data_IF_586944365636
#
_entry.id   IF_586944365636
#
_cell.length_a   1.000
_cell.length_b   1.000
_cell.length_c   1.000
_cell.angle_alpha   90.00
_cell.angle_beta   90.00
_cell.angle_gamma   90.00
#
_symmetry.space_group_name_H-M   'P 1'
#
loop_
_entity.id
_entity.type
_entity.pdbx_description
1 polymer ?
#
# COMPACT_ATOMS: atom_id res chain seq x y z
N UNK A 1 3.30 11.30 39.89
CA UNK A 1 2.92 10.21 39.77
C UNK A 1 3.71 10.87 38.20
N UNK A 2 4.40 10.04 37.35
CA UNK A 2 5.32 10.15 36.56
C UNK A 2 4.66 9.73 35.62
N UNK A 3 3.40 10.64 34.67
CA UNK A 3 2.93 9.67 33.22
C UNK A 3 4.02 9.40 32.52
N UNK A 4 4.27 8.02 32.13
CA UNK A 4 5.09 7.59 31.11
C UNK A 4 4.39 7.60 30.18
N UNK A 5 4.18 8.62 28.79
CA UNK A 5 4.03 9.07 27.63
C UNK A 5 4.23 7.74 27.03
N UNK A 6 3.72 6.54 26.80
CA UNK A 6 3.87 5.73 25.72
C UNK A 6 4.32 6.37 24.47
N UNK A 7 5.76 6.34 23.96
CA UNK A 7 5.50 7.02 22.61
C UNK A 7 4.44 5.69 21.42
N UNK A 8 3.74 6.28 21.14
CA UNK A 8 2.77 5.61 20.02
C UNK A 8 3.90 5.04 18.82
N UNK A 9 3.81 3.89 18.75
CA UNK A 9 4.46 2.96 17.52
C UNK A 9 4.55 4.15 16.35
N UNK A 10 5.14 5.10 15.32
CA UNK A 10 4.68 5.72 14.49
C UNK A 10 4.89 4.78 12.75
N UNK A 11 6.16 4.14 13.25
CA UNK A 11 6.48 3.54 12.32
C UNK A 11 6.22 2.03 12.13
N UNK A 12 5.51 1.63 10.86
CA UNK A 12 5.34 0.35 11.00
C UNK A 12 6.15 -0.34 9.61
N UNK A 13 7.14 -1.40 9.91
CA UNK A 13 7.79 -2.25 8.73
C UNK A 13 7.12 -3.58 8.86
N UNK A 14 6.89 -4.26 7.63
CA UNK A 14 6.84 -5.30 6.98
C UNK A 14 7.44 -6.08 6.02
N UNK A 15 7.91 -7.25 6.35
CA UNK A 15 8.76 -7.77 5.78
C UNK A 15 8.20 -9.54 4.36
N UNK A 16 8.49 -9.29 3.12
CA UNK A 16 7.89 -10.48 2.70
C UNK A 16 9.30 -11.21 2.17
N UNK A 17 8.99 -12.26 1.49
CA UNK A 17 9.74 -13.21 0.67
C UNK A 17 8.56 -14.14 -0.51
N UNK A 18 9.86 -13.35 -1.46
CA UNK A 18 8.46 -13.51 -2.87
C UNK A 18 9.48 -14.50 -3.91
N UNK A 19 8.84 -15.53 -4.19
CA UNK A 19 9.89 -16.38 -5.09
C UNK A 19 9.26 -16.03 -6.24
N UNK A 20 9.94 -14.49 -6.89
CA UNK A 20 9.91 -13.92 -7.71
C UNK A 20 11.40 -13.11 -7.97
N UNK A 21 11.63 -12.47 -9.08
CA UNK A 21 12.64 -11.51 -9.34
C UNK A 21 11.78 -10.22 -8.77
N UNK A 22 13.52 -9.20 -8.72
CA UNK A 22 12.93 -8.21 -8.03
C UNK A 22 12.46 -6.95 -9.24
N UNK A 23 12.27 -7.39 -10.71
CA UNK A 23 11.91 -6.57 -11.69
C UNK A 23 10.46 -7.05 -11.10
N UNK A 24 9.66 -8.28 -11.42
CA UNK A 24 8.43 -8.69 -11.38
C UNK A 24 7.64 -8.09 -10.20
N UNK A 25 8.02 -7.95 -8.59
CA UNK A 25 7.82 -7.17 -7.76
C UNK A 25 7.93 -5.74 -7.99
N UNK A 26 8.28 -5.15 -8.63
CA UNK A 26 8.65 -3.70 -9.16
C UNK A 26 7.34 -3.30 -10.11
N UNK A 27 7.26 -3.87 -11.14
CA UNK A 27 6.32 -3.83 -11.74
C UNK A 27 5.07 -4.28 -11.33
N UNK A 28 4.64 -5.05 -10.46
CA UNK A 28 3.13 -5.46 -9.79
C UNK A 28 3.37 -4.02 -8.65
N UNK A 29 4.34 -3.69 -8.25
CA UNK A 29 3.93 -2.47 -7.13
C UNK A 29 3.26 -1.19 -7.86
N UNK A 30 3.95 -0.72 -9.34
CA UNK A 30 4.02 0.51 -10.36
C UNK A 30 3.52 0.61 -11.08
N UNK A 31 2.80 -0.34 -11.51
CA UNK A 31 2.28 -1.21 -13.26
C UNK A 31 0.58 -0.80 -12.55
N UNK A 32 -0.43 -0.19 -13.49
CA UNK A 32 -2.01 -0.26 -13.13
C UNK A 32 -2.49 -1.97 -13.28
N UNK A 33 -1.81 -2.32 -14.07
CA UNK A 33 -2.10 -3.79 -14.97
C UNK A 33 -1.88 -4.62 -13.55
N UNK A 34 -1.22 -4.61 -12.74
CA UNK A 34 -0.51 -5.41 -11.96
C UNK A 34 -1.59 -5.19 -10.71
N UNK A 35 -1.43 -3.76 -10.53
CA UNK A 35 -2.17 -3.25 -8.83
C UNK A 35 -3.44 -3.06 -8.77
N UNK A 36 -4.37 -3.49 -9.99
CA UNK A 36 -5.62 -3.81 -9.88
C UNK A 36 -5.85 -5.72 -9.70
N UNK A 37 -5.29 -6.16 -9.42
CA UNK A 37 -5.19 -7.54 -9.26
C UNK A 37 -4.81 -8.47 -7.92
N UNK A 38 -4.06 -7.37 -7.01
CA UNK A 38 -3.89 -8.35 -5.46
C UNK A 38 -4.81 -6.93 -5.01
N UNK A 39 -4.52 -7.24 -3.27
CA UNK A 39 -4.96 -6.26 -2.45
C UNK A 39 -6.31 -5.92 -2.06
N UNK A 40 -6.54 -4.37 -2.42
CA UNK A 40 -7.64 -3.52 -2.36
C UNK A 40 -8.24 -3.56 -4.15
N UNK A 41 -7.14 -4.00 -5.06
CA UNK A 41 -7.28 -3.27 -6.18
C UNK A 41 -6.69 -1.35 -6.12
N UNK A 42 -7.19 -1.35 -7.56
CA UNK A 42 -6.79 0.67 -7.95
C UNK A 42 -5.92 0.58 -8.79
N UNK A 43 -5.55 1.70 -9.50
CA UNK A 43 -4.89 1.44 -10.56
C UNK A 43 -3.90 2.56 -10.03
N UNK A 44 -2.09 2.39 -10.30
CA UNK A 44 -1.34 2.76 -9.94
C UNK A 44 -0.89 3.57 -10.68
N UNK A 45 -0.58 5.20 -10.60
CA UNK A 45 -0.35 6.12 -11.68
C UNK A 45 0.97 6.81 -11.24
N UNK A 46 2.27 6.44 -11.47
CA UNK A 46 3.24 6.79 -11.26
C UNK A 46 3.85 7.46 -12.43
N UNK A 47 4.07 8.65 -12.11
CA UNK A 47 5.63 9.31 -12.35
C UNK A 47 7.04 8.91 -11.86
N UNK A 48 7.59 8.46 -12.28
CA UNK A 48 8.63 7.83 -11.47
C UNK A 48 9.92 8.06 -11.82
N UNK A 49 10.20 9.88 -10.97
CA UNK A 49 10.86 10.58 -11.36
C UNK A 49 10.66 11.54 -9.58
N UNK A 50 12.19 11.96 -9.11
CA UNK A 50 11.95 12.77 -8.15
C UNK A 50 10.75 14.32 -8.10
N UNK A 51 9.75 13.99 -7.41
CA UNK A 51 8.48 15.08 -7.81
C UNK A 51 7.59 14.85 -8.87
N UNK A 52 7.56 13.84 -9.19
CA UNK A 52 6.32 12.85 -9.71
C UNK A 52 5.27 12.66 -9.30
N UNK A 53 4.43 12.48 -9.21
CA UNK A 53 3.09 11.94 -9.04
C UNK A 53 3.47 10.50 -8.34
N UNK A 54 2.80 10.03 -7.22
CA UNK A 54 2.44 8.69 -6.63
C UNK A 54 0.90 8.62 -6.64
N UNK A 55 -0.15 8.31 -7.41
CA UNK A 55 -1.27 8.44 -7.24
C UNK A 55 -1.40 6.80 -7.48
N UNK A 56 -3.26 6.77 -6.94
CA UNK A 56 -3.82 5.61 -7.31
C UNK A 56 -5.23 5.72 -7.72
N UNK A 57 -5.98 5.23 -8.46
CA UNK A 57 -7.12 5.75 -9.14
C UNK A 57 -8.27 4.64 -8.60
N UNK A 58 -9.61 4.58 -8.32
CA UNK A 58 -10.71 3.77 -7.86
C UNK A 58 -10.64 2.88 -9.88
N UNK A 59 -10.47 1.74 -9.16
CA UNK A 59 -10.79 0.65 -10.39
C UNK A 59 -11.97 0.33 -10.68
N UNK A 60 -12.32 -0.28 -12.08
CA UNK A 60 -14.34 -0.08 -12.25
C UNK A 60 -14.78 -1.12 -11.11
N UNK A 61 -14.21 -2.08 -10.22
CA UNK A 61 -14.76 -2.93 -9.48
C UNK A 61 -14.99 -1.96 -8.26
N UNK A 62 -14.12 -0.85 -7.73
CA UNK A 62 -14.40 -0.04 -6.84
C UNK A 62 -15.69 0.73 -6.96
N UNK A 63 -15.82 1.33 -8.01
CA UNK A 63 -16.79 2.18 -8.40
C UNK A 63 -17.76 1.74 -8.86
N UNK A 64 -17.53 0.45 -9.11
CA UNK A 64 -19.08 -0.53 -9.20
C UNK A 64 -20.28 -0.84 -7.78
N UNK A 65 -18.76 -1.49 -7.08
CA UNK A 65 -19.44 -1.65 -5.61
C UNK A 65 -19.90 -0.45 -4.86
N UNK A 66 -19.40 0.75 -4.57
CA UNK A 66 -19.75 1.87 -4.35
C UNK A 66 -20.99 2.19 -4.92
N UNK A 67 -20.96 2.27 -6.23
CA UNK A 67 -22.32 2.37 -6.81
C UNK A 67 -23.44 1.93 -6.13
N UNK A 68 -22.96 -0.04 -6.12
CA UNK A 68 -24.29 -1.20 -6.06
C UNK A 68 -24.47 -0.49 -4.25
N UNK A 69 -23.82 0.22 -3.27
CA UNK A 69 -24.11 0.29 -1.90
C UNK A 69 -24.24 1.76 -1.26
N UNK A 70 -24.40 2.56 -2.65
CA UNK A 70 -24.72 3.87 -2.69
C UNK A 70 -24.08 4.61 -2.08
N UNK A 71 -22.66 4.04 -2.02
CA UNK A 71 -21.44 4.95 -1.14
C UNK A 71 -20.48 6.06 -2.54
N UNK A 72 -20.10 7.05 -2.29
CA UNK A 72 -19.59 7.66 -3.35
C UNK A 72 -17.94 7.37 -2.89
N UNK A 73 -17.31 6.84 -4.33
CA UNK A 73 -15.83 6.97 -3.91
C UNK A 73 -14.80 7.56 -4.91
N UNK A 74 -14.38 8.43 -4.57
CA UNK A 74 -13.56 9.47 -5.54
C UNK A 74 -12.51 8.86 -6.91
N UNK A 75 -12.40 9.42 -7.80
CA UNK A 75 -11.54 8.87 -9.07
C UNK A 75 -10.25 8.65 -8.25
N UNK A 76 -9.52 9.46 -7.84
CA UNK A 76 -8.54 9.88 -7.17
C UNK A 76 -8.71 9.09 -5.75
N UNK A 77 -7.93 8.15 -5.58
CA UNK A 77 -7.84 7.52 -4.30
C UNK A 77 -6.88 7.35 -3.41
N UNK A 78 -5.38 7.26 -3.94
CA UNK A 78 -4.28 8.24 -2.94
C UNK A 78 -3.67 8.84 -3.79
N UNK A 79 -2.94 10.08 -3.41
CA UNK A 79 -2.36 10.94 -3.75
C UNK A 79 -1.03 11.04 -3.00
N UNK A 80 0.33 11.48 -3.93
CA UNK A 80 1.41 11.37 -3.20
C UNK A 80 2.45 12.07 -4.00
N UNK A 81 3.65 11.69 -3.71
CA UNK A 81 4.75 12.60 -4.51
C UNK A 81 5.86 11.54 -4.38
N UNK A 82 6.24 11.07 -5.30
CA UNK A 82 7.91 10.26 -5.52
C UNK A 82 9.17 11.21 -4.91
N UNK A 83 9.47 10.68 -3.80
CA UNK A 83 10.73 11.80 -3.34
C UNK A 83 11.97 10.63 -3.67
N UNK A 84 11.84 9.73 -3.69
CA UNK A 84 13.25 8.75 -4.61
C UNK A 84 12.53 7.47 -5.45
N UNK A 85 13.87 7.74 -6.38
CA UNK A 85 13.24 6.25 -7.49
C UNK A 85 14.23 5.43 -7.87
N UNK A 86 15.03 4.44 -7.70
CA UNK A 86 15.82 3.32 -7.96
C UNK A 86 15.27 2.14 -8.38
N UNK A 87 14.73 2.09 -9.57
CA UNK A 87 14.33 0.65 -10.01
C UNK A 87 15.17 -0.47 -10.53
N UNK A 88 15.22 -1.60 -9.86
CA UNK A 88 13.46 -2.24 -9.33
C UNK A 88 14.25 -2.22 -7.98
N UNK A 89 14.92 -1.60 -7.14
CA UNK A 89 15.44 -1.73 -5.92
C UNK A 89 14.51 -0.69 -4.54
N UNK A 90 13.94 0.60 -5.08
CA UNK A 90 13.94 1.46 -4.09
C UNK A 90 12.81 2.54 -4.96
N UNK A 91 12.04 2.55 -3.88
CA UNK A 91 10.86 3.70 -4.32
C UNK A 91 10.25 4.33 -2.45
N UNK A 92 10.41 5.55 -2.85
CA UNK A 92 10.29 6.45 -1.62
C UNK A 92 9.06 7.19 -2.43
N UNK A 93 8.10 7.73 -1.62
CA UNK A 93 6.96 8.55 -1.80
C UNK A 93 6.17 8.74 -0.53
N UNK A 94 5.43 10.22 -0.70
CA UNK A 94 4.41 10.12 0.40
C UNK A 94 3.25 9.81 0.05
N UNK A 95 2.29 9.57 1.00
CA UNK A 95 1.47 9.17 0.42
C UNK A 95 -0.09 9.42 1.34
N UNK A 96 -1.66 9.41 0.62
CA UNK A 96 -2.67 9.91 1.85
C UNK A 96 -3.62 9.19 1.59
N UNK A 97 -4.55 8.54 1.59
CA UNK A 97 -5.89 7.97 1.34
C UNK A 97 -7.32 9.15 1.46
N UNK A 98 -7.49 8.92 0.36
CA UNK A 98 -8.91 9.40 0.07
C UNK A 98 -9.80 9.36 -0.19
N UNK A 99 -10.16 8.05 0.77
CA UNK A 99 -11.45 6.91 0.45
C UNK A 99 -12.17 7.83 1.71
N UNK A 100 -12.05 8.14 2.74
CA UNK A 100 -12.32 8.72 4.01
C UNK A 100 -12.02 10.16 4.40
N UNK A 101 -13.21 10.74 4.52
CA UNK A 101 -12.29 12.29 4.80
C UNK A 101 -12.07 12.89 5.87
N UNK A 102 -11.88 11.87 6.77
CA UNK A 102 -11.02 11.82 7.86
C UNK A 102 -9.45 11.25 7.64
N UNK A 103 -9.19 10.35 7.44
CA UNK A 103 -8.18 9.86 6.93
C UNK A 103 -7.53 10.94 5.98
N UNK A 104 -8.10 11.54 4.82
CA UNK A 104 -7.93 12.54 3.91
C UNK A 104 -7.25 13.68 4.83
N UNK A 105 -7.52 14.03 5.92
CA UNK A 105 -7.46 15.50 6.61
C UNK A 105 -6.23 15.33 7.24
N UNK A 106 -5.31 13.93 7.00
CA UNK A 106 -3.92 14.13 8.26
C UNK A 106 -3.60 14.25 7.49
N UNK A 107 -1.97 14.23 8.00
CA UNK A 107 -0.90 14.86 7.24
C UNK A 107 -0.41 13.64 6.55
N UNK A 108 0.07 13.55 5.13
CA UNK A 108 1.01 13.03 4.54
C UNK A 108 2.13 12.02 5.02
N UNK A 109 1.58 10.57 4.63
CA UNK A 109 2.79 9.60 5.53
C UNK A 109 3.76 9.23 4.68
N UNK A 110 4.79 8.88 5.02
CA UNK A 110 6.20 8.31 4.26
C UNK A 110 6.12 6.83 3.65
N UNK A 111 5.98 6.52 2.32
CA UNK A 111 6.31 5.11 2.56
C UNK A 111 7.29 4.76 1.74
N UNK A 112 8.07 4.04 2.10
CA UNK A 112 9.10 3.42 1.49
C UNK A 112 9.11 1.96 0.82
N UNK A 113 9.04 1.81 -0.48
CA UNK A 113 9.45 0.01 -0.69
C UNK A 113 11.59 -0.16 -1.08
N UNK A 114 11.60 -1.38 -0.91
CA UNK A 114 12.68 -1.97 -0.62
C UNK A 114 12.51 -3.14 -1.27
N UNK A 115 13.72 -3.30 -2.27
CA UNK A 115 13.18 -4.84 -3.12
C UNK A 115 14.65 -5.10 -2.74
N UNK A 116 15.36 -6.31 -2.33
CA UNK A 116 16.90 -6.80 -2.18
C UNK A 116 16.91 -8.49 -2.76
N UNK A 117 17.27 -9.00 -3.41
CA UNK A 117 18.18 -10.41 -3.83
C UNK A 117 18.02 -11.29 -2.36
N UNK A 118 17.59 -12.31 -2.34
CA UNK A 118 17.30 -13.50 -1.54
C UNK A 118 18.04 -14.28 -1.82
N UNK A 119 17.54 -15.40 -1.76
CA UNK A 119 18.52 -16.53 -2.28
C UNK A 119 17.20 -17.76 -2.94
N UNK A 120 18.13 -18.14 -4.27
CA UNK A 120 17.26 -19.63 -4.88
C UNK A 120 16.40 -18.79 -5.63
N UNK A 121 16.14 -17.35 -6.55
CA UNK A 121 15.32 -17.26 -6.95
C UNK A 121 14.13 -15.79 -6.07
N UNK A 122 14.32 -16.23 -4.55
CA UNK A 122 13.65 -15.45 -3.97
C UNK A 122 14.21 -14.04 -3.80
N UNK A 123 13.07 -13.03 -3.63
CA UNK A 123 12.93 -11.37 -3.48
C UNK A 123 12.70 -11.32 -1.95
N UNK A 124 13.39 -10.05 -1.41
CA UNK A 124 12.95 -9.67 -0.35
C UNK A 124 12.50 -8.33 -0.46
N UNK A 125 10.81 -7.79 -0.39
CA UNK A 125 10.28 -6.93 -0.17
C UNK A 125 10.07 -6.35 1.27
N UNK A 126 10.55 -5.24 1.37
CA UNK A 126 10.34 -4.44 2.88
C UNK A 126 9.20 -2.86 2.90
N UNK A 127 8.62 -3.24 3.49
CA UNK A 127 7.41 -2.01 2.99
C UNK A 127 7.80 -1.26 4.63
N UNK A 128 8.37 -0.25 4.61
CA UNK A 128 8.31 0.46 5.99
C UNK A 128 7.34 1.98 5.57
N UNK A 129 6.31 2.12 6.35
CA UNK A 129 5.27 2.88 6.37
C UNK A 129 5.78 4.05 7.74
N UNK A 130 6.30 5.28 7.78
CA UNK A 130 6.06 6.42 8.59
C UNK A 130 4.74 6.93 8.99
N UNK A 131 4.19 7.09 9.97
CA UNK A 131 3.02 7.60 10.35
C UNK A 131 2.67 8.41 11.19
N UNK A 132 3.41 8.92 11.80
CA UNK A 132 4.12 10.29 12.54
C UNK A 132 3.07 10.82 12.83
N UNK A 133 2.41 11.77 11.69
CA UNK A 133 1.60 12.55 11.60
C UNK A 133 0.15 11.87 11.41
N UNK A 134 -0.30 11.01 11.05
CA UNK A 134 -1.13 9.88 10.59
C UNK A 134 -1.82 8.81 11.15
N UNK A 135 -2.21 9.43 12.72
CA UNK A 135 -2.44 8.04 13.42
C UNK A 135 -3.54 6.87 13.10
N UNK A 136 -4.75 7.91 12.37
CA UNK A 136 -5.89 6.98 11.87
C UNK A 136 -5.68 5.91 10.58
N UNK A 137 -4.86 6.76 9.69
CA UNK A 137 -4.10 6.24 8.91
C UNK A 137 -3.58 4.78 9.58
N UNK A 138 -2.29 5.03 10.76
CA UNK A 138 -1.56 4.31 11.23
C UNK A 138 -2.58 2.51 11.80
N UNK A 139 -3.61 3.07 11.73
CA UNK A 139 -4.79 1.58 12.43
C UNK A 139 -5.48 1.05 11.30
N UNK A 140 -5.52 2.09 9.98
CA UNK A 140 -6.11 1.31 9.37
C UNK A 140 -4.85 0.16 8.61
N UNK A 141 -3.63 1.05 8.13
CA UNK A 141 -2.85 0.52 7.23
C UNK A 141 -2.56 -1.23 8.15
N UNK A 142 -2.71 -1.04 9.35
CA UNK A 142 -1.99 -2.07 10.37
C UNK A 142 -2.79 -3.39 10.50
N UNK A 143 -4.38 -3.05 10.01
CA UNK A 143 -5.19 -3.70 9.91
C UNK A 143 -6.13 -4.14 11.17
N UNK A 144 -6.00 -2.96 11.92
CA UNK A 144 -6.55 -2.98 13.31
C UNK A 144 -7.82 -2.34 13.11
N UNK A 145 -8.64 -2.18 11.97
CA UNK A 145 -9.94 -1.93 11.78
C UNK A 145 -10.34 -2.97 10.93
N UNK A 146 -9.99 -4.29 10.82
CA UNK A 146 -10.27 -5.59 10.49
C UNK A 146 -11.77 -5.85 10.69
N UNK A 147 -11.80 -5.88 12.18
CA UNK A 147 -12.95 -6.49 12.76
C UNK A 147 -14.41 -5.32 12.25
N UNK A 148 -13.67 -4.31 11.70
CA UNK A 148 -15.28 -3.15 11.44
C UNK A 148 -15.12 -2.97 9.82
N UNK A 149 -14.66 -4.12 9.38
CA UNK A 149 -15.07 -4.24 7.61
C UNK A 149 -14.20 -3.39 6.83
N UNK A 150 -12.78 -3.10 7.27
CA UNK A 150 -11.90 -2.17 6.64
C UNK A 150 -10.61 -3.04 6.27
N UNK A 151 -10.59 -4.43 6.30
CA UNK A 151 -9.78 -5.29 5.94
C UNK A 151 -8.66 -4.96 6.57
N UNK A 152 -7.45 -6.44 6.33
CA UNK A 152 -6.41 -6.79 6.81
C UNK A 152 -4.95 -5.57 6.99
N UNK A 153 -5.19 -4.78 5.90
CA UNK A 153 -4.38 -3.89 5.83
C UNK A 153 -2.71 -4.41 4.98
N UNK A 154 -1.78 -3.93 5.52
CA UNK A 154 -0.27 -4.07 4.71
C UNK A 154 0.11 -5.72 4.46
N UNK A 155 -0.58 -6.45 5.86
CA UNK A 155 -0.26 -7.80 5.85
C UNK A 155 -1.08 -8.48 5.46
N UNK A 156 -2.05 -8.26 4.81
CA UNK A 156 -3.37 -9.09 3.69
C UNK A 156 -3.06 -8.23 1.99
N UNK A 157 -2.69 -7.47 2.02
CA UNK A 157 -1.91 -6.84 0.84
C UNK A 157 -0.87 -7.52 0.21
N UNK A 158 0.30 -7.50 1.25
CA UNK A 158 1.76 -8.50 1.09
C UNK A 158 1.32 -10.12 0.63
N UNK A 159 0.60 -10.31 1.75
CA UNK A 159 -0.12 -12.03 1.70
C UNK A 159 -0.13 -12.29 0.42
N UNK A 160 -1.64 -11.41 -0.56
CA UNK A 160 -2.26 -11.67 -1.90
C UNK A 160 -1.27 -11.22 -2.83
N UNK A 161 -0.35 -10.29 -2.69
CA UNK A 161 0.70 -9.93 -4.17
C UNK A 161 1.44 -11.19 -3.79
N UNK A 162 1.81 -11.75 -2.75
CA UNK A 162 2.89 -13.20 -2.28
C UNK A 162 2.17 -14.47 -3.30
N UNK A 163 1.27 -14.65 -3.10
CA UNK A 163 0.83 -15.36 -3.79
C UNK A 163 0.51 -15.46 -4.91
N UNK A 164 -0.51 -14.36 -5.76
CA UNK A 164 -0.34 -13.65 -6.91
C UNK A 164 1.16 -13.80 -8.02
N UNK A 165 2.10 -13.40 -7.19
CA UNK A 165 3.08 -13.73 -7.99
C UNK A 165 3.89 -14.53 -8.13
N UNK A 166 3.47 -15.59 -7.04
CA UNK A 166 4.02 -16.97 -7.07
C UNK A 166 2.77 -18.43 -7.73
N UNK A 167 1.96 -18.41 -7.96
CA UNK A 167 0.79 -19.17 -8.07
C UNK A 167 0.13 -18.47 -9.45
N UNK A 168 0.11 -16.79 -9.89
CA UNK A 168 -1.01 -16.58 -10.66
C UNK A 168 -2.22 -16.12 -10.24
N UNK A 169 -2.52 -16.64 -9.32
CA UNK A 169 -3.83 -16.58 -8.43
C UNK A 169 -4.12 -15.48 -7.12
N UNK A 170 -5.11 -15.32 -6.79
CA UNK A 170 -4.91 -14.52 -5.83
C UNK A 170 -5.72 -15.14 -4.77
N UNK A 171 -5.32 -14.27 -3.32
CA UNK A 171 -5.96 -15.46 -2.24
C UNK A 171 -7.66 -14.98 -2.06
N UNK A 172 -8.41 -16.24 -1.60
CA UNK A 172 -9.71 -15.31 -1.44
C UNK A 172 -9.94 -14.68 -0.47
N UNK A 173 -11.01 -14.19 -0.67
CA UNK A 173 -11.75 -12.29 0.16
C UNK A 173 -11.46 -13.13 1.70
N UNK A 174 -11.23 -12.27 2.71
CA UNK A 174 -11.79 -12.29 3.71
C UNK A 174 -12.38 -11.15 4.56
#
# INVERSE_FOLDING_TARGET
MTSTTESAVTTQVYRVYIKATPQAIWDAITKPEWTEKYGYGGLADYDLRPGGKAHAHADAAMLGAAEEHGHNVPDLIIDGEVIEVDPPRKLVQTWRMLMDPGLASEAFSQLTWEIADGNDGVSILTVTHDLTDAPGTAVLVSGGLADEGAGGGWSWILSDLKTLLETGERLPWQ
#
